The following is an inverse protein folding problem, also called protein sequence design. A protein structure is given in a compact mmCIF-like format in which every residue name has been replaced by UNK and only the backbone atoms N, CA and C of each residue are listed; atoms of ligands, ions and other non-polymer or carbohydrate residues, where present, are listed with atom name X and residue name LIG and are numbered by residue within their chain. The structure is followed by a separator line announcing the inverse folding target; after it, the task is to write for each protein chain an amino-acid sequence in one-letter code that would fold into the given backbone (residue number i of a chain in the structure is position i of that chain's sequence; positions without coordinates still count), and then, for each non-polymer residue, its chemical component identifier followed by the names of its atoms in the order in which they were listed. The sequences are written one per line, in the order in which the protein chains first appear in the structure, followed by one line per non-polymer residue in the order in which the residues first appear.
data_IF_707808924172
#
_entry.id   IF_707808924172
#
_cell.length_a   1.000
_cell.length_b   1.000
_cell.length_c   1.000
_cell.angle_alpha   90.00
_cell.angle_beta   90.00
_cell.angle_gamma   90.00
#
_symmetry.space_group_name_H-M   'P 1'
#
loop_
_entity.id
_entity.type
_entity.pdbx_description
1 polymer ?
#
# COMPACT_ATOMS: atom_id res chain seq x y z
N UNK A 1 6.90 -7.03 27.54
CA UNK A 1 6.74 -6.08 28.17
C UNK A 1 6.78 -4.85 27.35
N UNK A 2 5.80 -4.62 26.53
CA UNK A 2 6.05 -3.01 25.82
C UNK A 2 6.28 -1.75 26.36
N UNK A 3 6.80 -1.22 26.30
CA UNK A 3 7.17 -0.06 26.39
C UNK A 3 6.61 1.01 25.95
N UNK A 4 5.09 1.26 26.38
CA UNK A 4 4.68 2.31 25.53
C UNK A 4 4.93 3.50 26.40
N UNK A 5 5.17 4.83 25.59
CA UNK A 5 5.52 5.80 25.76
C UNK A 5 4.03 6.67 25.04
N UNK A 6 3.13 7.38 26.51
CA UNK A 6 2.38 7.82 26.04
C UNK A 6 2.53 9.56 25.24
N UNK A 7 3.47 9.65 24.71
CA UNK A 7 4.52 10.84 23.87
C UNK A 7 3.71 10.80 22.27
N UNK A 8 2.78 9.56 21.96
CA UNK A 8 3.17 9.72 20.57
C UNK A 8 1.16 9.95 19.74
N UNK A 9 0.38 10.67 20.94
CA UNK A 9 -1.08 10.73 20.21
C UNK A 9 -1.18 11.80 19.81
N UNK A 10 -1.62 12.03 18.67
CA UNK A 10 -1.88 12.64 17.21
C UNK A 10 -3.62 13.06 16.85
N UNK A 11 -4.10 13.88 16.56
CA UNK A 11 -5.35 14.13 15.74
C UNK A 11 -5.35 14.43 14.18
N UNK A 12 -6.28 13.64 13.16
CA UNK A 12 -6.67 13.76 11.85
C UNK A 12 -8.10 14.55 11.91
N UNK A 13 -8.04 15.56 11.55
CA UNK A 13 -9.45 15.86 11.43
C UNK A 13 -9.93 16.18 12.90
N UNK A 14 -9.36 16.26 13.51
CA UNK A 14 -10.00 15.92 15.28
C UNK A 14 -10.06 14.98 15.78
N UNK A 15 -10.02 13.57 14.64
CA UNK A 15 -10.09 12.00 15.68
C UNK A 15 -8.62 11.64 16.11
N UNK A 16 -8.65 10.78 16.77
CA UNK A 16 -7.03 10.45 17.99
C UNK A 16 -6.65 9.60 17.49
N UNK A 17 -5.51 9.51 16.86
CA UNK A 17 -4.90 8.44 16.58
C UNK A 17 -3.55 8.50 17.59
N UNK A 18 -2.88 7.22 17.25
CA UNK A 18 -1.31 7.11 17.85
C UNK A 18 -0.17 6.24 17.23
N UNK A 19 0.65 6.51 17.22
CA UNK A 19 2.14 5.64 16.83
C UNK A 19 2.42 4.94 17.53
N UNK A 20 2.65 3.69 17.30
CA UNK A 20 3.04 2.57 18.01
C UNK A 20 4.13 1.85 17.28
N UNK A 21 5.50 1.66 18.00
CA UNK A 21 6.08 0.55 17.31
C UNK A 21 6.11 -0.72 17.91
N UNK A 22 6.12 -1.28 17.22
CA UNK A 22 5.84 -3.04 17.21
C UNK A 22 7.22 -3.90 16.56
N UNK A 23 7.81 -4.48 18.06
CA UNK A 23 9.13 -5.80 17.05
C UNK A 23 8.45 -7.10 16.88
N UNK A 24 8.39 -8.03 16.08
CA UNK A 24 8.16 -8.51 15.61
C UNK A 24 9.41 -9.86 15.09
N UNK A 25 9.85 -10.54 15.28
CA UNK A 25 10.89 -11.93 15.12
C UNK A 25 12.38 -10.68 15.17
N UNK A 26 12.70 -9.95 15.48
CA UNK A 26 14.11 -8.78 15.32
C UNK A 26 13.61 -8.07 14.32
N UNK A 27 12.74 -7.70 13.76
CA UNK A 27 12.12 -6.38 12.74
C UNK A 27 11.10 -5.54 13.88
N UNK A 28 11.22 -3.81 14.04
CA UNK A 28 10.73 -2.75 14.28
C UNK A 28 9.64 -2.85 12.80
N UNK A 29 8.72 -2.70 13.59
CA UNK A 29 7.61 -2.15 12.29
C UNK A 29 6.52 -0.35 13.21
N UNK A 30 6.32 0.22 11.96
CA UNK A 30 5.74 0.97 12.67
C UNK A 30 4.22 1.09 12.30
N UNK A 31 3.74 1.42 13.39
CA UNK A 31 1.58 1.10 12.94
C UNK A 31 0.91 2.38 13.61
N UNK A 32 0.34 3.26 12.63
CA UNK A 32 -0.87 3.83 13.37
C UNK A 32 -1.94 3.44 13.19
N UNK A 33 -2.42 3.77 14.74
CA UNK A 33 -3.52 2.82 14.93
C UNK A 33 -4.93 4.15 16.04
N UNK A 34 -6.20 4.16 15.53
CA UNK A 34 -7.33 4.26 16.29
C UNK A 34 -8.38 4.08 15.61
N UNK A 35 -9.66 5.19 16.22
CA UNK A 35 -10.61 4.84 15.63
C UNK A 35 -11.33 3.41 16.53
N UNK A 36 -12.32 3.04 16.53
CA UNK A 36 -13.43 1.46 16.99
C UNK A 36 -14.04 0.93 16.62
N UNK A 37 -14.30 -0.53 16.56
CA UNK A 37 -15.11 -0.93 15.42
C UNK A 37 -14.24 -2.40 15.16
N UNK A 38 -14.57 -3.38 13.92
CA UNK A 38 -14.04 -4.12 13.36
C UNK A 38 -12.49 -3.61 13.36
N UNK A 39 -11.49 -4.31 12.94
CA UNK A 39 -10.21 -4.05 12.49
C UNK A 39 -10.21 -3.86 10.99
N UNK A 40 -9.59 -2.78 10.61
CA UNK A 40 -9.27 -2.72 9.40
C UNK A 40 -7.90 -1.97 9.01
N UNK A 41 -7.32 -3.05 8.52
CA UNK A 41 -5.51 -2.74 8.34
C UNK A 41 -4.94 -2.29 6.69
N UNK A 42 -4.51 -0.93 7.25
CA UNK A 42 -4.33 -0.15 5.54
C UNK A 42 -2.81 -0.60 5.00
N UNK A 43 -2.70 -0.41 4.16
CA UNK A 43 -0.86 -0.70 3.34
C UNK A 43 -1.34 0.25 2.79
N UNK A 44 -0.18 0.88 2.08
CA UNK A 44 0.01 2.00 1.11
C UNK A 44 1.42 1.16 0.02
N UNK A 45 1.54 1.82 -0.75
CA UNK A 45 2.56 1.25 -1.49
C UNK A 45 4.19 2.87 -1.85
N UNK A 46 4.60 2.68 -2.93
CA UNK A 46 5.57 3.17 -3.31
C UNK A 46 4.63 4.44 -4.21
N UNK A 47 5.69 6.25 -4.04
CA UNK A 47 6.38 6.39 -3.08
C UNK A 47 5.64 6.71 -1.54
N UNK A 48 4.88 6.01 -1.03
CA UNK A 48 4.19 6.67 0.36
C UNK A 48 4.57 5.74 1.32
N UNK A 49 3.87 5.86 2.98
CA UNK A 49 4.00 5.78 4.16
C UNK A 49 2.29 5.72 4.46
N UNK A 50 1.94 4.62 5.78
CA UNK A 50 0.97 5.30 6.34
C UNK A 50 -0.05 6.56 6.33
N UNK A 51 1.15 7.73 5.98
CA UNK A 51 0.65 8.94 5.97
C UNK A 51 -0.32 9.40 4.31
N UNK A 52 -0.46 8.01 3.39
CA UNK A 52 -1.08 8.05 2.44
C UNK A 52 -2.27 8.20 2.82
N UNK A 53 -2.90 7.67 3.88
CA UNK A 53 -4.15 7.29 4.50
C UNK A 53 -4.62 8.86 5.28
N UNK A 54 -4.12 9.63 5.72
CA UNK A 54 -4.10 10.61 6.77
C UNK A 54 -5.37 11.10 6.46
N UNK A 55 -5.90 11.11 5.00
CA UNK A 55 -6.97 12.08 4.77
C UNK A 55 -8.38 11.14 4.79
N UNK A 56 -8.48 9.99 4.98
CA UNK A 56 -9.00 8.50 4.72
C UNK A 56 -9.37 8.22 6.16
N UNK A 57 -8.40 7.95 7.04
CA UNK A 57 -8.59 7.61 8.49
C UNK A 57 -9.96 8.11 9.28
N UNK A 58 -9.68 9.78 8.97
CA UNK A 58 -10.77 10.01 10.00
C UNK A 58 -12.00 9.93 9.27
N UNK A 59 -12.31 9.96 8.27
CA UNK A 59 -13.69 9.06 7.98
C UNK A 59 -13.52 7.69 8.07
N UNK A 60 -13.13 6.98 8.40
CA UNK A 60 -13.37 5.50 8.38
C UNK A 60 -13.14 4.74 9.92
N UNK A 61 -12.17 6.05 10.85
CA UNK A 61 -12.40 5.61 12.53
C UNK A 61 -13.84 5.42 12.91
N UNK A 62 -14.95 6.17 12.61
CA UNK A 62 -16.14 6.44 13.66
C UNK A 62 -16.85 4.57 13.29
N UNK A 63 -16.10 3.77 12.59
CA UNK A 63 -16.47 2.77 12.01
C UNK A 63 -15.86 1.22 12.16
N UNK A 64 -14.34 1.80 12.59
CA UNK A 64 -13.57 0.61 12.46
C UNK A 64 -12.41 1.14 12.74
N UNK A 65 -11.59 0.03 13.77
CA UNK A 65 -10.52 0.61 14.45
C UNK A 65 -9.81 0.06 13.14
N UNK A 66 -8.69 0.78 13.18
CA UNK A 66 -7.76 1.35 11.79
C UNK A 66 -6.41 1.04 12.53
N UNK A 67 -5.34 0.38 11.29
CA UNK A 67 -4.18 -0.16 11.67
C UNK A 67 -3.26 0.20 10.14
N UNK A 68 -2.89 1.71 10.14
CA UNK A 68 -2.23 1.78 8.76
C UNK A 68 -0.47 1.59 8.85
N UNK A 69 -0.23 0.61 8.61
CA UNK A 69 0.74 -0.40 8.76
C UNK A 69 1.86 0.21 7.67
N UNK A 70 3.23 0.77 8.21
CA UNK A 70 4.31 0.85 7.26
C UNK A 70 4.89 -0.42 7.04
N UNK A 71 4.72 -0.98 5.92
CA UNK A 71 6.09 -2.20 5.73
C UNK A 71 7.20 -2.16 5.79
N UNK A 72 7.73 -3.32 5.96
CA UNK A 72 8.93 -3.43 6.01
C UNK A 72 9.63 -2.37 5.07
N UNK A 73 10.67 -1.62 5.37
CA UNK A 73 11.59 -0.97 4.01
C UNK A 73 10.71 0.70 3.60
N UNK A 74 9.58 0.98 3.93
CA UNK A 74 8.81 2.02 4.01
C UNK A 74 8.77 2.75 5.28
N UNK A 75 8.41 3.99 5.34
CA UNK A 75 8.11 4.74 6.88
C UNK A 75 9.32 4.76 7.50
N UNK A 76 8.54 4.47 9.29
CA UNK A 76 9.87 4.30 10.28
C UNK A 76 9.36 3.56 10.20
N UNK A 77 9.26 1.80 9.52
CA UNK A 77 9.32 0.32 9.89
C UNK A 77 10.76 0.22 9.56
N UNK A 78 11.08 -0.85 9.97
CA UNK A 78 12.74 -1.36 9.70
C UNK A 78 13.06 -1.54 8.04
N UNK A 79 14.48 -1.40 7.38
CA UNK A 79 14.53 -1.31 6.53
C UNK A 79 15.61 -3.08 6.42
N UNK A 80 14.77 -4.20 6.21
CA UNK A 80 15.68 -5.45 6.37
C UNK A 80 16.40 -5.34 4.82
N UNK A 81 17.14 -6.42 5.15
CA UNK A 81 18.48 -6.35 3.64
C UNK A 81 17.55 -7.30 2.40
N UNK A 82 16.44 -8.07 2.79
CA UNK A 82 15.76 -9.38 2.09
C UNK A 82 14.53 -9.12 2.42
N UNK A 83 13.67 -10.16 1.85
CA UNK A 83 12.31 -10.67 2.43
C UNK A 83 11.40 -9.72 1.83
N UNK A 84 11.31 -9.08 0.56
CA UNK A 84 10.82 -8.05 0.24
C UNK A 84 9.90 -8.90 -1.12
N UNK A 85 9.89 -9.71 -1.27
CA UNK A 85 8.80 -10.50 -1.83
C UNK A 85 7.59 -10.77 -1.27
N UNK A 86 6.19 -10.95 -2.07
CA UNK A 86 4.81 -10.72 -1.94
C UNK A 86 4.60 -11.90 -0.41
N UNK A 87 5.58 -13.08 -0.81
CA UNK A 87 5.48 -14.02 0.06
C UNK A 87 5.55 -13.88 1.56
N UNK A 88 7.16 -13.52 1.50
CA UNK A 88 7.77 -12.96 2.87
C UNK A 88 7.40 -12.07 3.49
N UNK A 89 6.99 -10.83 2.77
CA UNK A 89 6.22 -9.58 3.55
C UNK A 89 4.83 -9.99 4.00
N UNK A 90 4.28 -10.76 2.92
CA UNK A 90 2.58 -11.26 3.89
C UNK A 90 3.17 -12.17 4.89
N UNK A 91 3.88 -12.97 4.90
CA UNK A 91 4.53 -13.57 6.29
C UNK A 91 4.56 -13.25 7.87
N UNK A 92 5.74 -11.91 7.40
CA UNK A 92 6.18 -10.75 8.20
C UNK A 92 4.90 -10.52 8.58
N UNK A 93 4.24 -9.60 7.72
CA UNK A 93 2.61 -8.98 8.42
C UNK A 93 1.84 -9.56 9.22
N UNK A 94 1.58 -10.98 9.21
CA UNK A 94 0.63 -11.87 9.51
C UNK A 94 1.32 -12.25 10.92
N UNK A 95 2.56 -12.41 11.26
CA UNK A 95 2.80 -12.33 12.58
C UNK A 95 2.85 -10.96 13.35
N UNK A 96 3.36 -10.08 12.02
CA UNK A 96 2.52 -8.62 12.88
C UNK A 96 1.34 -8.67 13.54
N UNK A 97 0.40 -8.83 12.67
CA UNK A 97 -1.38 -8.42 12.73
C UNK A 97 -1.78 -9.72 14.26
N UNK A 98 -0.63 -10.99 13.90
CA UNK A 98 -1.22 -11.39 15.35
C UNK A 98 -0.72 -11.27 16.85
N UNK A 99 0.41 -10.83 16.49
CA UNK A 99 1.29 -9.72 18.07
C UNK A 99 0.40 -8.67 18.36
N UNK A 100 -0.53 -8.16 17.27
CA UNK A 100 -1.30 -7.05 17.21
C UNK A 100 -2.98 -7.26 18.05
N UNK A 101 -3.22 -8.56 17.96
CA UNK A 101 -4.15 -9.82 18.73
C UNK A 101 -4.86 -9.73 17.40
N UNK A 102 -4.93 -9.70 15.99
CA UNK A 102 -5.71 -9.36 14.78
C UNK A 102 -5.55 -10.87 14.50
N UNK A 103 -7.27 -11.22 14.62
CA UNK A 103 -7.53 -12.80 14.13
C UNK A 103 -8.21 -13.19 13.19
N UNK A 104 -9.29 -11.70 12.69
CA UNK A 104 -9.78 -11.87 11.68
C UNK A 104 -10.25 -10.23 10.94
N UNK A 105 -10.05 -9.65 10.54
CA UNK A 105 -10.02 -8.04 9.65
C UNK A 105 -10.17 -7.73 8.42
N UNK A 106 -10.59 -6.94 8.16
CA UNK A 106 -10.59 -6.49 6.76
C UNK A 106 -9.06 -5.75 6.56
N UNK A 107 -9.08 -6.12 5.02
CA UNK A 107 -7.42 -5.58 4.45
C UNK A 107 -7.38 -4.86 3.21
N UNK A 108 -7.12 -3.36 3.23
CA UNK A 108 -7.17 -2.84 2.07
C UNK A 108 -5.43 -2.67 1.67
N UNK A 109 -5.45 -2.54 0.43
CA UNK A 109 -3.50 -2.16 0.18
C UNK A 109 -3.88 -1.53 -1.23
N UNK A 110 -3.14 -0.36 -1.13
CA UNK A 110 -2.87 0.51 -2.41
C UNK A 110 -1.43 0.27 -3.13
N UNK A 111 -0.88 0.32 -4.02
CA UNK A 111 0.11 -0.03 -5.42
C UNK A 111 0.57 -1.34 -4.29
N UNK A 112 2.11 -1.05 -3.84
CA UNK A 112 2.78 -2.33 -3.22
C UNK A 112 2.22 -3.13 -2.08
N UNK A 113 1.05 -2.04 -1.37
CA UNK A 113 0.04 -2.61 -0.13
C UNK A 113 -0.82 -3.77 -1.01
N UNK A 114 -1.35 -3.40 -2.00
CA UNK A 114 -2.01 -4.16 -3.01
C UNK A 114 -1.34 -5.86 -3.25
N UNK A 115 0.20 -5.56 -3.98
CA UNK A 115 1.08 -6.62 -4.58
C UNK A 115 1.12 -7.84 -3.33
N UNK A 116 0.86 -7.08 -1.94
CA UNK A 116 1.11 -7.95 -0.87
C UNK A 116 -0.06 -8.50 -0.31
N UNK A 117 -1.20 -7.84 -0.17
CA UNK A 117 -2.79 -7.77 0.36
C UNK A 117 -3.57 -9.09 -1.02
N UNK A 118 -3.14 -8.89 -2.05
CA UNK A 118 -4.21 -9.84 -3.18
C UNK A 118 -3.10 -11.66 -2.71
N UNK A 119 -2.01 -11.41 -2.79
CA UNK A 119 -1.58 -13.06 -2.21
C UNK A 119 -1.90 -13.40 -0.93
N UNK A 120 -1.64 -12.36 0.23
CA UNK A 120 -1.90 -12.52 1.50
C UNK A 120 -3.79 -13.36 1.44
N UNK A 121 -4.36 -12.31 1.04
CA UNK A 121 -5.70 -12.49 1.69
C UNK A 121 -6.26 -14.35 1.06
N UNK A 122 -5.23 -14.80 -0.39
CA UNK A 122 -5.53 -15.78 -1.10
C UNK A 122 -4.84 -17.16 -0.08
N UNK A 123 -3.76 -17.51 0.81
CA UNK A 123 -3.37 -17.85 1.44
C UNK A 123 -3.99 -17.85 2.46
N UNK A 124 -4.59 -16.81 3.36
CA UNK A 124 -4.63 -16.70 4.66
C UNK A 124 -6.44 -16.10 4.41
N UNK A 125 -7.04 -16.86 4.06
CA UNK A 125 -9.09 -16.48 3.47
C UNK A 125 -9.23 -16.47 5.28
N UNK A 126 -8.95 -17.57 6.18
CA UNK A 126 -9.68 -17.59 7.01
C UNK A 126 -9.42 -16.15 8.02
N UNK A 127 -8.40 -15.80 8.09
CA UNK A 127 -8.35 -14.32 8.62
C UNK A 127 -9.03 -13.14 7.97
N UNK A 128 -8.87 -12.92 6.70
CA UNK A 128 -9.14 -11.93 5.93
C UNK A 128 -11.00 -11.73 5.59
N UNK A 129 -11.52 -11.10 6.26
CA UNK A 129 -13.19 -11.01 6.03
C UNK A 129 -13.96 -10.47 4.51
N UNK A 130 -12.87 -9.30 4.53
CA UNK A 130 -12.82 -8.25 2.83
C UNK A 130 -11.61 -7.97 2.96
N UNK A 131 -11.43 -7.54 1.54
CA UNK A 131 -9.98 -7.20 0.67
C UNK A 131 -10.44 -5.85 -0.10
N UNK A 132 -10.26 -5.32 -0.03
CA UNK A 132 -10.26 -3.93 -0.28
C UNK A 132 -8.54 -3.43 -1.65
N UNK A 133 -8.41 -3.71 -2.74
CA UNK A 133 -7.59 -3.43 -3.79
C UNK A 133 -7.77 -1.80 -4.56
N UNK A 134 -6.72 -1.31 -4.61
CA UNK A 134 -6.48 0.26 -5.12
C UNK A 134 -5.17 -0.27 -6.20
N UNK A 135 -5.75 0.53 -7.67
CA UNK A 135 -5.25 0.86 -8.33
C UNK A 135 -3.08 0.46 -8.54
N UNK A 136 -3.88 -1.43 -8.48
CA UNK A 136 -2.64 -1.71 -8.80
C UNK A 136 -2.48 -2.91 -9.60
N UNK A 137 -1.26 -3.46 -10.45
CA UNK A 137 -1.28 -4.26 -11.30
C UNK A 137 -0.27 -5.07 -10.63
N UNK A 138 -0.68 -6.53 -9.77
CA UNK A 138 -0.51 -7.35 -8.98
C UNK A 138 0.71 -8.65 -9.62
N UNK A 139 2.20 -8.56 -9.87
CA UNK A 139 3.03 -9.23 -9.87
C UNK A 139 2.36 -10.42 -9.92
N UNK A 140 2.38 -11.16 -11.40
CA UNK A 140 2.07 -12.89 -11.49
C UNK A 140 0.48 -12.82 -11.80
N UNK A 141 -0.38 -11.91 -11.08
CA UNK A 141 -1.82 -11.93 -11.11
C UNK A 141 -2.16 -11.16 -12.43
N UNK A 142 -2.06 -9.57 -12.14
CA UNK A 142 -2.53 -9.21 -13.44
C UNK A 142 -1.31 -7.78 -14.00
N UNK A 143 -0.16 -8.26 -13.26
CA UNK A 143 0.93 -7.07 -14.10
C UNK A 143 1.59 -7.90 -15.00
N UNK A 144 1.58 -7.39 -16.26
CA UNK A 144 2.34 -7.88 -17.50
C UNK A 144 3.58 -8.64 -17.25
N UNK A 145 3.88 -9.93 -17.57
CA UNK A 145 4.83 -9.97 -17.59
C UNK A 145 6.20 -9.18 -18.53
N UNK A 146 5.68 -8.89 -19.68
CA UNK A 146 6.84 -7.88 -20.21
C UNK A 146 5.75 -6.50 -20.11
N UNK A 147 6.87 -5.40 -21.16
CA UNK A 147 6.13 -4.05 -21.22
C UNK A 147 6.75 -3.97 -22.58
N UNK A 148 5.94 -3.80 -23.75
CA UNK A 148 6.27 -3.43 -25.14
C UNK A 148 6.49 -2.06 -24.81
N UNK A 149 7.52 -1.62 -26.08
CA UNK A 149 7.34 0.35 -26.48
C UNK A 149 6.58 0.45 -26.54
N UNK A 150 6.32 1.47 -26.32
CA UNK A 150 4.92 3.08 -26.58
C UNK A 150 4.71 4.13 -25.90
N UNK A 151 4.24 4.81 -26.32
CA UNK A 151 4.39 5.92 -26.35
C UNK A 151 4.16 6.44 -24.59
N UNK A 152 3.21 5.30 -23.83
CA UNK A 152 3.14 5.53 -22.09
C UNK A 152 3.99 4.76 -21.22
N UNK A 153 5.07 4.79 -22.03
CA UNK A 153 6.33 3.63 -21.51
C UNK A 153 6.85 4.61 -20.07
N UNK A 154 6.73 6.17 -20.32
CA UNK A 154 6.59 6.91 -19.72
C UNK A 154 6.42 6.63 -18.02
N UNK A 155 5.14 6.09 -18.08
CA UNK A 155 4.19 5.76 -17.33
C UNK A 155 4.63 4.23 -16.11
N UNK A 156 5.33 3.56 -16.84
CA UNK A 156 6.37 2.18 -16.03
C UNK A 156 7.92 2.13 -16.00
N UNK A 157 8.50 3.67 -16.15
CA UNK A 157 10.44 3.24 -16.34
C UNK A 157 10.49 2.89 -15.00
N UNK A 158 10.06 3.45 -13.90
CA UNK A 158 10.43 2.73 -12.67
C UNK A 158 10.50 1.42 -12.13
N UNK A 159 9.34 0.22 -13.11
CA UNK A 159 9.31 -0.62 -13.13
C UNK A 159 11.04 -1.57 -13.39
N UNK A 160 11.76 -0.66 -14.79
CA UNK A 160 12.59 -1.06 -14.87
C UNK A 160 14.01 -0.17 -14.07
N UNK A 161 13.63 0.70 -13.95
CA UNK A 161 14.82 1.61 -13.08
C UNK A 161 15.07 1.14 -11.88
N UNK A 162 14.09 0.65 -10.90
CA UNK A 162 14.36 0.56 -9.31
C UNK A 162 15.09 -1.21 -9.70
N UNK A 163 14.56 -1.53 -10.21
CA UNK A 163 15.28 -3.61 -10.68
C UNK A 163 17.17 -3.08 -10.62
N UNK A 164 17.49 -1.91 -11.33
CA UNK A 164 18.66 -2.02 -11.05
C UNK A 164 19.63 -2.09 -10.02
N UNK A 165 20.68 -2.67 -9.93
CA UNK A 165 21.69 -2.91 -8.76
C UNK A 165 21.81 -1.55 -8.66
N UNK A 166 22.30 -0.92 -7.43
CA UNK A 166 23.43 0.15 -7.08
C UNK A 166 22.93 1.60 -7.91
N UNK A 167 22.59 1.65 -8.63
CA UNK A 167 22.64 2.88 -9.93
C UNK A 167 21.15 3.46 -9.81
N UNK A 168 20.07 3.15 -8.77
CA UNK A 168 19.05 3.98 -8.42
C UNK A 168 19.33 4.56 -7.39
N UNK A 169 19.85 4.16 -6.47
CA UNK A 169 20.57 4.72 -5.11
C UNK A 169 21.66 5.45 -5.15
N UNK A 170 22.73 5.54 -6.21
CA UNK A 170 23.65 7.00 -6.62
C UNK A 170 23.30 7.51 -7.39
N UNK A 171 22.05 7.90 -7.59
CA UNK A 171 21.58 8.58 -8.32
C UNK A 171 20.39 9.55 -7.84
N UNK A 172 19.97 8.82 -6.90
CA UNK A 172 18.73 9.59 -6.14
C UNK A 172 19.11 9.71 -4.72
N UNK A 173 19.99 9.38 -4.16
CA UNK A 173 20.73 9.66 -3.10
C UNK A 173 21.18 11.34 -2.77
N UNK A 174 20.23 11.77 -1.60
CA UNK A 174 20.54 13.22 -1.95
C UNK A 174 19.17 14.43 -2.54
N UNK A 175 18.96 13.36 -3.27
CA UNK A 175 18.08 13.82 -4.60
C UNK A 175 16.76 13.61 -4.17
N UNK A 176 15.75 12.32 -3.21
CA UNK A 176 14.76 11.36 -3.05
C UNK A 176 13.83 12.79 -3.62
N UNK A 177 13.73 13.90 -3.16
CA UNK A 177 12.52 14.60 -3.29
C UNK A 177 11.95 14.95 -5.04
N UNK A 178 13.68 14.91 -5.93
CA UNK A 178 12.94 14.85 -7.29
C UNK A 178 12.38 13.97 -7.71
N UNK A 179 12.70 12.45 -6.90
CA UNK A 179 11.58 11.48 -7.37
C UNK A 179 10.30 11.51 -6.82
N UNK A 180 10.06 11.93 -5.65
CA UNK A 180 8.51 12.10 -5.00
C UNK A 180 8.04 13.22 -5.93
N UNK A 181 7.90 14.37 -6.34
CA UNK A 181 7.47 15.42 -6.88
C UNK A 181 7.36 14.90 -8.07
N UNK A 182 8.36 14.06 -8.93
CA UNK A 182 8.03 13.56 -10.70
C UNK A 182 7.10 12.53 -10.11
N UNK A 183 6.63 11.78 -9.44
CA UNK A 183 5.37 10.65 -9.08
C UNK A 183 4.45 11.56 -8.63
N UNK A 184 4.46 12.60 -7.79
CA UNK A 184 3.21 13.05 -7.60
C UNK A 184 2.62 13.97 -8.02
N UNK A 185 3.73 14.33 -9.14
CA UNK A 185 2.91 15.11 -10.09
C UNK A 185 2.02 14.66 -11.35
N UNK A 186 3.29 13.48 -11.81
CA UNK A 186 2.64 12.84 -13.15
C UNK A 186 1.77 11.83 -13.05
N UNK A 187 1.26 11.29 -11.35
CA UNK A 187 0.61 10.17 -11.50
C UNK A 187 -0.65 10.79 -11.21
N UNK A 188 -0.93 11.81 -10.73
CA UNK A 188 -2.19 12.48 -10.39
C UNK A 188 -2.76 12.71 -11.34
N UNK A 189 -4.23 13.05 -11.34
CA UNK A 189 -5.38 13.42 -12.58
C UNK A 189 -5.17 14.75 -12.77
N UNK A 190 -3.65 15.11 -12.97
CA UNK A 190 -3.42 16.46 -13.21
C UNK A 190 -4.11 17.88 -12.37
N UNK A 191 -4.50 17.17 -11.09
CA UNK A 191 -4.81 18.04 -9.90
C UNK A 191 -3.76 19.28 -9.27
N UNK A 192 -3.41 19.92 -9.34
CA UNK A 192 -2.95 20.59 -8.53
C UNK A 192 -3.31 20.92 -6.96
N UNK A 193 -1.91 20.83 -6.39
CA UNK A 193 -2.22 21.51 -4.37
C UNK A 193 -2.72 19.51 -4.32
N UNK A 194 -3.28 18.91 -4.84
CA UNK A 194 -2.92 17.37 -4.17
C UNK A 194 -1.89 17.27 -2.97
N UNK A 195 -1.09 17.42 -3.03
CA UNK A 195 -0.05 17.54 -2.13
C UNK A 195 0.56 19.10 -1.85
N UNK A 196 0.32 19.07 -0.98
CA UNK A 196 1.05 20.31 0.01
C UNK A 196 2.74 19.91 -0.03
N UNK A 197 3.54 21.00 0.34
CA UNK A 197 5.03 20.85 0.73
C UNK A 197 4.99 20.54 1.88
N UNK A 198 4.10 20.11 2.80
CA UNK A 198 4.44 19.70 4.25
C UNK A 198 4.40 18.23 3.85
N UNK A 199 3.16 17.51 3.17
CA UNK A 199 3.29 16.17 2.42
C UNK A 199 4.50 15.62 1.59
N UNK A 200 5.01 16.53 0.98
CA UNK A 200 5.89 16.23 0.14
C UNK A 200 7.27 16.28 1.16
N UNK A 201 7.33 16.71 2.40
CA UNK A 201 8.85 17.25 3.64
C UNK A 201 8.44 15.63 4.15
N UNK A 202 7.27 15.26 4.49
CA UNK A 202 6.96 13.91 5.02
C UNK A 202 7.50 12.63 4.46
N UNK A 203 6.81 12.73 3.10
CA UNK A 203 7.12 11.68 2.37
C UNK A 203 8.72 11.60 1.90
N UNK A 204 9.78 13.01 1.49
CA UNK A 204 11.30 13.05 1.46
C UNK A 204 11.98 12.48 3.19
N UNK A 205 11.18 12.80 3.68
CA UNK A 205 11.90 12.41 5.11
C UNK A 205 12.23 10.55 5.51
N UNK A 206 11.31 9.96 5.32
CA UNK A 206 11.42 8.55 5.23
C UNK A 206 12.40 8.14 4.11
N UNK A 207 12.35 8.71 3.05
CA UNK A 207 13.66 8.24 2.38
C UNK A 207 14.86 8.98 2.39
N UNK A 208 15.19 9.26 3.19
CA UNK A 208 16.17 10.02 3.61
C UNK A 208 16.57 9.23 4.91
N UNK A 209 15.78 8.07 5.65
CA UNK A 209 16.58 7.35 6.58
C UNK A 209 17.46 6.28 6.09
N UNK A 210 18.44 5.80 6.89
CA UNK A 210 19.23 4.96 6.52
C UNK A 210 18.74 3.74 5.76
N UNK A 211 18.92 3.52 4.45
CA UNK A 211 18.16 2.45 3.50
C UNK A 211 16.89 2.51 3.10
N UNK A 212 15.80 3.81 3.57
CA UNK A 212 14.98 4.55 3.26
C UNK A 212 14.58 3.90 1.59
N UNK A 213 15.38 4.30 1.14
CA UNK A 213 15.62 4.72 -0.90
C UNK A 213 16.01 2.91 -1.12
N UNK A 214 16.89 2.47 -0.10
CA UNK A 214 16.91 0.61 -0.72
C UNK A 214 15.47 0.01 -0.26
N UNK A 215 15.01 0.11 0.88
CA UNK A 215 13.99 -0.88 1.29
C UNK A 215 12.99 -0.49 0.37
N UNK A 216 12.57 0.59 0.05
CA UNK A 216 11.30 0.90 -1.13
C UNK A 216 12.12 0.10 -2.34
N UNK A 217 12.90 0.27 -3.17
CA UNK A 217 13.58 -0.51 -4.37
C UNK A 217 13.22 -1.85 -4.22
N UNK A 218 13.37 -2.44 -2.77
CA UNK A 218 13.61 -4.14 -2.57
C UNK A 218 12.26 -4.54 -3.34
N UNK A 219 10.87 -4.12 -3.12
CA UNK A 219 10.08 -4.76 -3.88
C UNK A 219 9.76 -4.62 -5.09
N UNK A 220 10.82 -3.68 -5.81
CA UNK A 220 10.67 -3.83 -7.49
C UNK A 220 11.81 -4.84 -7.79
N UNK A 221 12.94 -4.90 -7.11
CA UNK A 221 13.73 -5.73 -7.06
C UNK A 221 13.29 -7.47 -7.06
N UNK A 222 12.37 -7.68 -6.31
CA UNK A 222 11.83 -8.66 -5.53
C UNK A 222 10.37 -9.10 -6.51
N UNK A 223 10.06 -8.02 -7.51
CA UNK A 223 8.68 -8.89 -8.06
C UNK A 223 8.73 -9.19 -9.04
N UNK A 224 9.82 -10.26 -9.68
CA UNK A 224 9.74 -11.46 -10.32
C UNK A 224 9.73 -12.38 -9.68
N UNK A 225 9.88 -12.51 -8.53
CA UNK A 225 10.20 -13.65 -7.47
C UNK A 225 8.61 -13.94 -6.78
N UNK A 226 8.17 -12.25 -6.76
CA UNK A 226 6.80 -12.40 -6.13
C UNK A 226 5.82 -12.98 -7.21
N UNK A 227 5.97 -12.68 -8.73
CA UNK A 227 5.33 -13.02 -9.74
C UNK A 227 5.28 -14.43 -10.06
N UNK A 228 6.49 -15.39 -9.71
CA UNK A 228 6.81 -16.77 -10.01
C UNK A 228 6.01 -17.55 -8.93
N UNK A 229 5.67 -16.52 -7.40
CA UNK A 229 5.18 -17.05 -6.24
C UNK A 229 3.62 -17.53 -6.12
N UNK A 230 2.94 -15.88 -6.79
CA UNK A 230 2.01 -15.67 -7.41
C UNK A 230 0.88 -16.76 -8.25
N UNK A 231 1.81 -16.82 -9.20
CA UNK A 231 1.46 -17.01 -10.37
C UNK A 231 -0.10 -18.56 -10.28
N UNK A 232 0.57 -19.50 -9.62
CA UNK A 232 -0.68 -20.42 -9.46
C UNK A 232 -1.94 -20.01 -8.57
N UNK A 233 -1.84 -18.76 -7.83
CA UNK A 233 -3.23 -18.10 -7.05
C UNK A 233 -3.94 -17.74 -8.44
N UNK A 234 -3.79 -17.59 -9.67
CA UNK A 234 -4.61 -17.51 -10.64
C UNK A 234 -6.12 -18.33 -11.14
N UNK A 235 -5.86 -19.77 -10.62
CA UNK A 235 -6.11 -20.71 -10.65
C UNK A 235 -7.33 -20.98 -9.86
N UNK A 236 -7.11 -20.11 -8.84
CA UNK A 236 -8.55 -20.38 -7.65
C UNK A 236 -8.95 -19.17 -7.46
N UNK A 237 -9.85 -18.74 -7.77
CA UNK A 237 -10.69 -17.64 -7.13
C UNK A 237 -11.23 -17.01 -5.92
N UNK A 238 -10.67 -15.99 -5.78
CA UNK A 238 -10.91 -15.47 -3.96
C UNK A 238 -12.15 -16.27 -3.62
N UNK A 239 -12.53 -16.03 -2.80
CA UNK A 239 -13.78 -16.63 -2.13
C UNK A 239 -14.17 -15.52 -0.90
N UNK A 240 -13.43 -15.01 -0.52
CA UNK A 240 -13.34 -13.48 0.35
C UNK A 240 -14.21 -12.68 -0.43
N UNK A 241 -15.50 -11.66 -0.24
CA UNK A 241 -15.62 -10.42 -1.03
C UNK A 241 -14.43 -9.17 -1.10
N UNK A 242 -14.19 -8.86 -2.15
CA UNK A 242 -13.28 -8.06 -2.83
C UNK A 242 -13.92 -6.68 -3.19
N UNK A 243 -13.20 -5.63 -2.84
CA UNK A 243 -13.21 -4.37 -3.82
C UNK A 243 -12.50 -4.05 -4.21
N UNK A 244 -12.41 -4.09 -5.35
CA UNK A 244 -11.05 -3.69 -6.48
C UNK A 244 -11.66 -1.91 -7.14
N UNK A 245 -10.92 -0.82 -6.71
CA UNK A 245 -11.22 0.82 -7.65
C UNK A 245 -9.73 0.95 -8.02
N UNK A 246 -9.63 1.20 -9.36
CA UNK A 246 -8.67 2.24 -9.99
C UNK A 246 -8.89 3.55 -10.04
N UNK A 247 -8.23 4.66 -10.35
CA UNK A 247 -8.17 5.32 -11.03
C UNK A 247 -8.60 5.79 -12.10
N UNK A 248 -9.28 6.71 -12.49
CA UNK A 248 -9.01 7.21 -13.98
C UNK A 248 -8.09 7.53 -14.50
N UNK A 249 -7.46 8.31 -14.64
CA UNK A 249 -6.05 8.14 -14.53
C UNK A 249 -4.80 7.95 -14.10
N UNK A 250 -5.16 6.68 -13.59
CA UNK A 250 -4.23 5.99 -12.85
C UNK A 250 -3.38 4.83 -13.41
N UNK A 251 -3.10 4.13 -12.56
CA UNK A 251 -1.62 2.96 -13.08
C UNK A 251 -2.58 1.92 -13.30
N UNK A 252 -3.60 1.59 -12.85
CA UNK A 252 -4.39 0.18 -13.36
C UNK A 252 -5.68 0.74 -13.21
N UNK A 253 -6.30 1.23 -14.05
CA UNK A 253 -8.16 1.74 -14.00
C UNK A 253 -8.75 0.68 -14.27
N UNK A 254 -8.12 -0.31 -15.24
CA UNK A 254 -8.71 -1.66 -15.76
C UNK A 254 -8.83 -2.77 -14.41
N UNK A 255 -8.37 -2.27 -12.95
CA UNK A 255 -7.97 -3.28 -12.11
C UNK A 255 -9.25 -4.44 -11.43
N UNK A 256 -10.72 -3.62 -11.69
CA UNK A 256 -12.02 -4.32 -11.91
C UNK A 256 -11.99 -5.69 -12.24
N UNK A 257 -11.76 -4.98 -13.87
CA UNK A 257 -12.07 -6.01 -14.86
C UNK A 257 -10.89 -7.02 -15.21
N UNK A 258 -9.76 -6.65 -14.45
CA UNK A 258 -8.59 -7.30 -14.43
C UNK A 258 -9.17 -8.84 -13.34
N UNK A 259 -9.54 -8.36 -12.47
CA UNK A 259 -10.24 -9.15 -11.76
C UNK A 259 -11.06 -9.97 -11.27
N UNK A 260 -11.87 -9.92 -12.53
CA UNK A 260 -13.18 -10.82 -12.85
C UNK A 260 -12.97 -11.87 -12.52
N UNK A 261 -12.24 -12.37 -13.20
CA UNK A 261 -11.95 -14.21 -13.69
C UNK A 261 -11.66 -14.40 -12.11
N UNK A 262 -10.95 -13.87 -11.23
CA UNK A 262 -9.99 -13.79 -9.87
C UNK A 262 -10.71 -13.77 -8.58
N UNK A 263 -12.13 -13.55 -8.35
CA UNK A 263 -12.63 -13.08 -7.54
C UNK A 263 -14.02 -13.40 -7.45
N UNK A 264 -14.75 -14.56 -6.93
CA UNK A 264 -16.53 -14.63 -6.95
C UNK A 264 -17.06 -13.82 -6.46
N UNK A 265 -16.98 -12.76 -5.19
CA UNK A 265 -17.76 -11.65 -4.92
C UNK A 265 -16.52 -10.37 -5.07
N UNK A 266 -16.42 -9.97 -6.59
CA UNK A 266 -16.10 -8.77 -6.75
C UNK A 266 -17.18 -7.24 -6.84
N UNK A 267 -16.64 -6.71 -6.25
CA UNK A 267 -17.18 -5.26 -6.49
C UNK A 267 -16.15 -4.17 -6.84
N UNK A 268 -16.37 -3.31 -7.06
CA UNK A 268 -15.67 -1.72 -7.54
C UNK A 268 -15.66 -1.00 -8.59
N UNK A 269 -14.91 -0.82 -9.46
CA UNK A 269 -15.15 -0.43 -11.39
C UNK A 269 -14.01 1.05 -10.53
N UNK A 270 -13.75 2.06 -11.31
CA UNK A 270 -13.62 3.23 -11.74
C UNK A 270 -13.61 4.74 -10.95
N UNK A 271 -12.72 5.00 -10.39
CA UNK A 271 -12.80 6.22 -9.39
C UNK A 271 -12.55 7.46 -10.59
N UNK A 272 -13.58 8.07 -10.83
CA UNK A 272 -13.75 9.37 -11.85
C UNK A 272 -12.87 10.50 -11.02
N UNK A 273 -12.00 10.65 -12.56
CA UNK A 273 -11.50 12.10 -11.53
C UNK A 273 -10.29 12.18 -11.17
N UNK A 274 -9.81 10.80 -10.87
CA UNK A 274 -8.71 10.19 -10.03
C UNK A 274 -7.72 9.58 -11.00
N UNK A 275 -6.50 10.26 -10.04
CA UNK A 275 -5.06 9.52 -10.88
C UNK A 275 -4.99 8.43 -9.84
N UNK A 276 -3.56 8.45 -9.52
CA UNK A 276 -2.92 6.62 -9.13
C UNK A 276 -3.04 7.08 -7.30
N UNK A 277 -3.09 8.16 -6.73
CA UNK A 277 -3.11 8.25 -5.29
C UNK A 277 -4.15 8.41 -4.96
N UNK A 278 -5.47 7.39 -4.97
CA UNK A 278 -6.58 7.26 -4.88
C UNK A 278 -7.11 8.28 -3.15
N UNK A 279 -5.88 7.66 -1.85
CA UNK A 279 -6.86 7.73 -0.66
C UNK A 279 -6.37 9.65 -0.81
N UNK A 280 -5.29 10.34 -1.09
CA UNK A 280 -4.83 11.53 -1.53
C UNK A 280 -5.72 12.44 -2.14
N UNK A 281 -5.96 11.98 -3.55
CA UNK A 281 -6.67 12.13 -4.35
C UNK A 281 -8.63 12.58 -4.18
N UNK A 282 -9.12 11.33 -3.97
CA UNK A 282 -10.61 11.61 -3.83
C UNK A 282 -10.43 10.95 -2.29
N UNK A 283 -10.03 11.31 -1.36
CA UNK A 283 -10.32 10.80 -0.07
C UNK A 283 -12.16 10.47 0.54
N UNK A 284 -12.93 11.69 0.47
CA UNK A 284 -14.20 11.36 0.27
C UNK A 284 -14.97 10.24 -0.18
N UNK A 285 -14.87 10.33 -1.54
CA UNK A 285 -15.40 9.00 -2.19
C UNK A 285 -14.67 7.62 -1.86
N UNK A 286 -13.30 7.86 -1.94
CA UNK A 286 -12.85 6.16 -1.65
C UNK A 286 -13.12 6.21 0.03
N UNK A 287 -13.84 6.56 0.87
CA UNK A 287 -13.96 6.13 2.02
C UNK A 287 -15.53 6.04 2.12
N UNK A 288 -16.59 6.63 1.61
CA UNK A 288 -18.01 6.29 0.92
C UNK A 288 -17.89 4.76 0.53
N UNK A 289 -17.27 4.54 -0.65
CA UNK A 289 -17.09 3.57 -1.20
C UNK A 289 -16.29 2.12 -0.47
N UNK A 290 -15.12 2.70 0.37
CA UNK A 290 -14.78 1.11 1.38
C UNK A 290 -15.99 1.41 2.55
N UNK A 291 -16.62 2.22 2.93
CA UNK A 291 -18.16 1.85 3.96
C UNK A 291 -19.10 1.19 3.61
N UNK A 292 -19.78 1.54 2.25
CA UNK A 292 -20.65 0.30 1.45
C UNK A 292 -19.95 -0.72 1.22
N UNK A 293 -18.96 -0.78 1.47
CA UNK A 293 -18.30 -2.82 0.56
C UNK A 293 -18.21 -3.09 2.42
N UNK A 294 -17.81 -2.59 2.94
CA UNK A 294 -17.42 -3.08 4.08
C UNK A 294 -17.89 -2.91 5.41
N UNK A 295 -19.21 -2.43 5.48
CA UNK A 295 -20.55 -2.55 6.38
C UNK A 295 -21.08 -4.00 6.34
#
# INVERSE_FOLDING_TARGET
MDTFKDADAFALDGVPFRHRQVRVDGLGYHVVEGGAGPALILLAGFPQSWYAWRRVMPLLAPHFRLYAVDLPGQGDSDKPLDGYDTRTAGERLRALFHTLGLTRYALAGHDIGAWIAYPYAARHADEVERLVLLDANIPGVTLPASFELGPDNWKRWHFLFNTVPDLPEALLQGRERVLIEWFFSRKTANKPGVFSRADLDEYERVYQTLGGLRGMLGYYRAAHQSAEQNRALRETPLTLPVLALGGEHGSAPDLYEALGPLARDLRGGVLADCGHYLPEEQPRELARRMLAFLA
#
